data_IF_478988099342
#
_entry.id   IF_478988099342
#
_cell.length_a   1.000
_cell.length_b   1.000
_cell.length_c   1.000
_cell.angle_alpha   90.00
_cell.angle_beta   90.00
_cell.angle_gamma   90.00
#
_symmetry.space_group_name_H-M   'P 1'
#
loop_
_entity.id
_entity.type
_entity.pdbx_description
1 polymer ?
#
# COMPACT_ATOMS: atom_id res chain seq x y z
N UNK A 1 61.52 -43.98 -4.95
CA UNK A 1 61.50 -43.79 -3.54
C UNK A 1 62.00 -42.97 -2.40
N UNK A 2 63.17 -41.98 -3.35
CA UNK A 2 63.90 -40.30 -2.81
C UNK A 2 63.14 -39.24 -2.58
N UNK A 3 62.33 -39.47 -3.56
CA UNK A 3 60.90 -38.36 -3.55
C UNK A 3 60.55 -38.47 -2.46
N UNK A 4 59.86 -39.33 -2.28
CA UNK A 4 58.91 -39.85 -0.71
C UNK A 4 59.37 -39.01 0.75
N UNK A 5 60.87 -39.52 0.71
CA UNK A 5 61.70 -39.25 2.01
C UNK A 5 61.72 -37.26 1.70
N UNK A 6 62.28 -36.99 0.34
CA UNK A 6 62.06 -35.59 0.42
C UNK A 6 60.72 -35.02 0.61
N UNK A 7 59.47 -34.97 0.23
CA UNK A 7 58.35 -34.87 0.37
C UNK A 7 57.94 -34.80 1.98
N UNK A 8 58.66 -35.95 2.35
CA UNK A 8 58.07 -36.73 3.87
C UNK A 8 58.96 -35.41 5.17
N UNK A 9 60.34 -35.33 4.79
CA UNK A 9 61.46 -33.94 5.52
C UNK A 9 60.63 -32.61 5.26
N UNK A 10 59.89 -32.27 3.42
CA UNK A 10 59.23 -31.05 3.60
C UNK A 10 58.18 -30.53 4.70
N UNK A 11 57.29 -31.50 4.45
CA UNK A 11 56.09 -31.52 5.59
C UNK A 11 56.36 -31.69 7.23
N UNK A 12 57.41 -31.99 7.52
CA UNK A 12 58.10 -32.48 8.47
C UNK A 12 58.20 -30.84 9.18
N UNK A 13 59.47 -30.26 8.07
CA UNK A 13 59.65 -28.70 7.94
C UNK A 13 58.64 -27.55 8.42
N UNK A 14 57.72 -27.80 7.62
CA UNK A 14 56.36 -26.70 7.77
C UNK A 14 55.89 -26.68 9.08
N UNK A 15 55.65 -28.17 9.40
CA UNK A 15 54.52 -28.49 10.75
C UNK A 15 55.61 -28.07 11.84
N UNK A 16 56.64 -27.58 12.02
CA UNK A 16 57.43 -27.26 12.60
C UNK A 16 57.25 -25.67 12.99
N UNK A 17 57.35 -25.19 11.48
CA UNK A 17 57.22 -24.16 11.52
C UNK A 17 55.78 -22.98 11.65
N UNK A 18 54.75 -24.46 11.59
CA UNK A 18 53.28 -23.51 12.28
C UNK A 18 53.15 -23.68 13.12
N UNK A 19 53.74 -24.84 14.33
CA UNK A 19 53.88 -24.92 15.64
C UNK A 19 54.13 -23.48 16.36
N UNK A 20 55.02 -22.81 15.94
CA UNK A 20 56.04 -21.32 16.56
C UNK A 20 54.56 -20.58 16.13
N UNK A 21 53.65 -20.50 15.34
CA UNK A 21 52.71 -19.79 14.96
C UNK A 21 51.78 -18.98 16.37
N UNK A 22 51.29 -18.35 16.50
CA UNK A 22 50.34 -17.99 17.55
C UNK A 22 49.36 -17.73 16.64
N UNK A 23 48.61 -18.58 17.01
CA UNK A 23 47.08 -19.27 16.39
C UNK A 23 46.32 -17.64 17.57
N UNK A 24 46.12 -16.61 16.66
CA UNK A 24 45.35 -15.62 17.23
C UNK A 24 44.01 -16.08 17.31
N UNK A 25 43.65 -15.64 18.55
CA UNK A 25 42.15 -15.33 19.82
C UNK A 25 41.00 -14.98 18.28
N UNK A 26 40.12 -15.36 18.27
CA UNK A 26 39.07 -15.04 18.13
C UNK A 26 38.52 -13.77 18.11
N UNK A 27 37.77 -12.68 18.21
CA UNK A 27 37.67 -10.99 18.42
C UNK A 27 36.58 -11.72 19.25
N UNK A 28 35.90 -10.95 20.25
CA UNK A 28 34.99 -11.42 20.85
C UNK A 28 33.58 -10.49 20.48
N UNK A 29 32.69 -10.92 19.74
CA UNK A 29 31.54 -9.73 19.44
C UNK A 29 30.76 -9.19 20.81
N UNK A 30 30.62 -7.80 20.91
CA UNK A 30 30.27 -7.53 21.66
C UNK A 30 28.82 -6.97 21.36
N UNK A 31 28.05 -7.72 21.70
CA UNK A 31 26.33 -7.91 21.83
C UNK A 31 26.01 -6.95 22.01
N UNK A 32 25.91 -5.20 21.68
CA UNK A 32 25.14 -4.36 22.28
C UNK A 32 23.93 -4.66 23.14
N UNK A 33 23.69 -4.46 24.22
CA UNK A 33 22.53 -5.02 24.86
C UNK A 33 21.63 -3.65 24.35
N UNK A 34 20.70 -3.83 23.59
CA UNK A 34 19.48 -2.67 23.42
C UNK A 34 18.77 -2.33 24.47
N UNK A 35 19.33 -0.69 24.36
CA UNK A 35 18.54 0.03 26.01
C UNK A 35 17.32 0.22 25.69
N UNK A 36 16.74 -0.36 26.82
CA UNK A 36 14.85 -0.38 26.84
C UNK A 36 14.09 0.54 26.63
N UNK A 37 15.17 2.06 26.23
CA UNK A 37 14.37 2.82 25.67
C UNK A 37 14.46 3.12 24.07
N UNK A 38 14.61 2.07 23.13
CA UNK A 38 14.17 1.97 21.95
C UNK A 38 12.67 1.54 22.13
N UNK A 39 12.46 0.49 22.43
CA UNK A 39 11.36 -0.09 22.74
C UNK A 39 9.96 0.99 23.04
N UNK A 40 10.38 1.49 24.41
CA UNK A 40 9.55 2.76 24.08
C UNK A 40 9.29 4.06 23.58
N UNK A 41 10.52 4.61 22.97
CA UNK A 41 10.49 5.24 21.98
C UNK A 41 9.70 5.30 20.69
N UNK A 42 9.60 3.59 20.29
CA UNK A 42 8.82 3.26 19.34
C UNK A 42 7.05 2.75 19.90
N UNK A 43 6.36 2.87 21.24
CA UNK A 43 5.04 2.78 21.69
C UNK A 43 4.85 3.92 22.18
N UNK A 44 6.15 5.22 22.43
CA UNK A 44 5.29 6.89 22.37
C UNK A 44 4.61 7.60 20.93
N UNK A 45 5.60 6.83 20.00
CA UNK A 45 5.34 7.51 18.82
C UNK A 45 3.77 6.75 18.12
N UNK A 46 4.10 5.52 18.22
CA UNK A 46 2.52 5.07 17.91
C UNK A 46 1.34 5.63 18.59
N UNK A 47 1.49 5.84 19.39
CA UNK A 47 0.04 6.58 20.74
C UNK A 47 0.48 8.19 19.93
N UNK A 48 1.47 8.83 20.07
CA UNK A 48 1.38 10.14 19.58
C UNK A 48 0.54 10.21 18.12
N UNK A 49 1.00 9.00 16.94
CA UNK A 49 0.40 8.93 15.78
C UNK A 49 -1.30 8.53 15.86
N UNK A 50 -1.81 7.88 16.66
CA UNK A 50 -3.22 7.53 16.59
C UNK A 50 -4.20 8.98 16.86
N UNK A 51 -3.53 9.90 18.20
CA UNK A 51 -4.14 11.17 18.43
C UNK A 51 -4.04 12.11 17.29
N UNK A 52 -3.70 11.80 15.77
CA UNK A 52 -3.83 12.69 14.52
C UNK A 52 -4.90 11.91 13.67
N UNK A 53 -4.57 10.44 13.93
CA UNK A 53 -5.89 10.26 13.27
C UNK A 53 -7.52 10.82 13.01
N UNK A 54 -7.53 11.59 12.23
CA UNK A 54 -9.37 11.86 12.16
C UNK A 54 -10.03 11.08 11.46
N UNK A 55 -11.41 11.23 11.96
CA UNK A 55 -12.37 9.77 11.25
C UNK A 55 -12.25 10.50 9.74
N UNK A 56 -12.45 9.74 9.00
CA UNK A 56 -12.97 10.28 7.08
C UNK A 56 -14.44 10.85 7.42
N UNK A 57 -14.56 12.22 7.05
CA UNK A 57 -16.02 12.97 7.07
C UNK A 57 -16.66 12.46 5.48
N UNK A 58 -17.79 11.72 6.75
CA UNK A 58 -18.96 11.19 5.30
C UNK A 58 -18.96 12.60 4.39
N UNK A 59 -18.24 11.86 3.09
CA UNK A 59 -19.00 12.75 1.59
C UNK A 59 -20.41 13.12 1.96
N UNK A 60 -20.47 13.90 1.92
CA UNK A 60 -22.28 14.08 1.57
C UNK A 60 -22.97 13.11 0.05
N UNK A 61 -23.80 12.40 0.15
CA UNK A 61 -24.18 12.02 -1.29
C UNK A 61 -24.16 13.08 -2.06
N UNK A 62 -23.46 12.70 -3.34
CA UNK A 62 -23.53 13.75 -4.59
C UNK A 62 -24.65 14.80 -4.94
N UNK A 63 -24.36 15.50 -4.75
CA UNK A 63 -26.01 16.30 -5.46
C UNK A 63 -26.18 15.91 -6.51
N UNK A 64 -27.09 15.57 -6.93
CA UNK A 64 -27.19 15.16 -8.06
C UNK A 64 -27.41 16.11 -9.55
N UNK A 65 -26.25 15.54 -10.51
CA UNK A 65 -25.67 16.29 -11.69
C UNK A 65 -26.62 16.20 -12.51
N UNK A 66 -27.77 15.66 -12.36
CA UNK A 66 -29.07 16.05 -13.19
C UNK A 66 -30.20 15.75 -13.29
N UNK A 67 -31.26 17.01 -13.27
CA UNK A 67 -32.70 16.87 -12.77
C UNK A 67 -33.78 16.74 -14.76
N UNK A 68 -34.15 15.67 -14.44
CA UNK A 68 -35.02 15.61 -15.73
C UNK A 68 -36.48 15.90 -15.15
N UNK A 69 -37.00 16.37 -15.95
CA UNK A 69 -38.19 16.96 -15.88
C UNK A 69 -39.14 16.57 -17.33
N UNK A 70 -39.87 15.28 -17.22
CA UNK A 70 -40.45 15.31 -18.25
C UNK A 70 -42.28 15.25 -18.09
N UNK A 71 -42.95 15.55 -19.04
CA UNK A 71 -44.46 15.91 -19.14
C UNK A 71 -45.21 14.84 -19.94
N UNK A 72 -45.77 14.23 -18.76
CA UNK A 72 -46.81 12.88 -19.64
C UNK A 72 -48.15 13.01 -18.82
N UNK A 73 -48.70 12.11 -19.95
CA UNK A 73 -50.14 12.14 -20.09
C UNK A 73 -51.06 11.17 -19.99
N UNK A 74 -52.04 11.08 -18.63
CA UNK A 74 -52.42 9.90 -18.00
C UNK A 74 -53.36 9.29 -18.85
N UNK A 75 -54.05 8.31 -18.71
CA UNK A 75 -55.34 8.05 -19.35
C UNK A 75 -56.98 8.89 -19.72
N UNK A 76 -56.98 9.70 -18.48
CA UNK A 76 -57.93 10.87 -18.89
C UNK A 76 -57.50 12.45 -19.32
N UNK A 77 -56.56 12.12 -20.17
CA UNK A 77 -55.74 13.17 -20.78
C UNK A 77 -55.58 14.63 -19.96
N UNK A 78 -55.44 13.84 -18.42
CA UNK A 78 -54.49 14.95 -17.73
C UNK A 78 -53.36 15.08 -18.23
N UNK A 79 -52.39 16.61 -18.45
CA UNK A 79 -51.50 16.49 -17.71
C UNK A 79 -50.66 16.39 -16.91
N UNK A 80 -49.33 15.43 -16.36
CA UNK A 80 -48.02 15.97 -15.10
C UNK A 80 -46.96 16.07 -15.33
N UNK A 81 -46.16 16.82 -14.73
CA UNK A 81 -45.00 16.61 -14.51
C UNK A 81 -44.02 15.50 -13.81
N UNK A 82 -43.06 14.68 -14.30
CA UNK A 82 -42.23 13.58 -13.71
C UNK A 82 -41.16 14.42 -13.53
N UNK A 83 -40.43 14.27 -12.09
CA UNK A 83 -39.41 14.46 -11.76
C UNK A 83 -38.58 13.36 -11.38
N UNK A 84 -37.39 13.46 -12.32
CA UNK A 84 -36.47 12.23 -11.76
C UNK A 84 -35.03 13.15 -11.59
N UNK A 85 -34.18 12.36 -10.13
CA UNK A 85 -32.98 12.58 -9.81
C UNK A 85 -32.08 11.64 -10.52
N UNK A 86 -31.04 12.09 -11.18
CA UNK A 86 -30.09 11.15 -11.76
C UNK A 86 -28.44 11.40 -11.61
N UNK A 87 -27.58 10.90 -11.56
CA UNK A 87 -25.99 11.11 -11.81
C UNK A 87 -25.67 11.08 -13.30
N UNK A 88 -26.60 10.59 -14.39
CA UNK A 88 -26.03 10.35 -15.81
C UNK A 88 -27.40 9.69 -16.27
N UNK A 89 -27.26 10.81 -17.71
CA UNK A 89 -27.81 10.61 -18.82
C UNK A 89 -27.54 9.97 -20.13
N UNK A 90 -28.02 9.09 -20.58
CA UNK A 90 -27.55 8.21 -22.25
C UNK A 90 -27.89 9.43 -23.15
N UNK A 91 -28.27 10.31 -23.58
CA UNK A 91 -28.55 11.22 -24.67
C UNK A 91 -29.29 12.64 -24.17
N UNK A 92 -28.50 13.43 -24.65
CA UNK A 92 -29.26 15.03 -24.22
C UNK A 92 -30.11 15.75 -25.53
N UNK A 93 -30.49 14.68 -26.56
CA UNK A 93 -31.50 15.02 -27.18
C UNK A 93 -32.95 14.66 -26.03
N UNK A 94 -33.67 15.86 -26.31
CA UNK A 94 -34.91 16.10 -25.78
C UNK A 94 -36.04 14.84 -25.97
N UNK A 95 -36.49 13.83 -25.37
CA UNK A 95 -37.67 13.03 -25.97
C UNK A 95 -38.62 13.54 -26.12
N UNK A 96 -38.63 15.41 -26.84
CA UNK A 96 -39.72 16.07 -27.09
C UNK A 96 -40.04 15.72 -28.74
N UNK A 97 -39.54 14.65 -29.42
CA UNK A 97 -39.53 14.55 -30.93
C UNK A 97 -41.13 14.42 -30.97
N UNK A 98 -42.00 14.42 -30.22
CA UNK A 98 -43.57 14.06 -30.27
C UNK A 98 -44.37 15.47 -30.62
N UNK A 99 -43.77 17.15 -29.59
CA UNK A 99 -43.99 18.12 -29.39
C UNK A 99 -43.84 18.92 -31.05
N UNK A 100 -43.07 18.68 -31.39
CA UNK A 100 -42.71 19.49 -32.89
C UNK A 100 -43.40 18.98 -34.35
N UNK A 101 -44.37 17.80 -34.15
CA UNK A 101 -44.66 17.31 -35.19
C UNK A 101 -46.38 18.16 -35.17
N UNK A 102 -46.81 19.12 -35.76
CA UNK A 102 -48.13 19.39 -35.81
C UNK A 102 -47.94 19.84 -37.13
N UNK A 103 -48.34 19.00 -37.88
CA UNK A 103 -48.84 19.44 -39.33
C UNK A 103 -50.59 19.06 -39.91
#
# INVERSE_FOLDING_TARGET
MENNEQLERFFDQMKKQDEQIEIPVFPEVKTGKFSFWIPAGIAASIIFAFLFIQKPVPTESSTPEVVIITLVEDENQNQHFTIEESTFLDTWESPTASLLTEY
#
